data_IF_154684548534
#
_entry.id   IF_154684548534
#
_cell.length_a   1.000
_cell.length_b   1.000
_cell.length_c   1.000
_cell.angle_alpha   90.00
_cell.angle_beta   90.00
_cell.angle_gamma   90.00
#
_symmetry.space_group_name_H-M   'P 1'
#
loop_
_entity.id
_entity.type
_entity.pdbx_description
1 polymer ?
#
# COMPACT_ATOMS: atom_id res chain seq x y z
N UNK A 1 12.21 9.08 25.84
CA UNK A 1 12.40 9.80 24.12
C UNK A 1 12.67 11.08 24.62
N UNK A 2 13.75 11.99 24.42
CA UNK A 2 13.99 13.19 24.83
C UNK A 2 12.98 14.11 23.73
N UNK A 3 12.33 15.14 24.46
CA UNK A 3 11.61 16.31 23.70
C UNK A 3 11.97 16.25 21.80
N UNK A 4 13.23 16.94 22.02
CA UNK A 4 14.18 17.23 20.99
C UNK A 4 13.61 16.62 20.43
N UNK A 5 13.96 15.08 20.44
CA UNK A 5 14.59 14.02 19.24
C UNK A 5 12.88 13.55 18.67
N UNK A 6 11.64 13.74 19.02
CA UNK A 6 10.36 13.94 19.08
C UNK A 6 9.74 14.66 18.08
N UNK A 7 10.22 16.00 18.41
CA UNK A 7 9.98 17.38 17.64
C UNK A 7 10.46 17.50 16.11
N UNK A 8 11.97 16.94 16.52
CA UNK A 8 12.74 16.64 14.68
C UNK A 8 12.10 15.64 14.21
N UNK A 9 11.70 14.64 14.52
CA UNK A 9 10.70 13.80 13.36
C UNK A 9 9.65 13.74 13.46
N UNK A 10 9.46 14.74 13.84
CA UNK A 10 7.97 15.67 14.09
C UNK A 10 7.84 16.59 12.42
N UNK A 11 8.82 16.84 12.61
CA UNK A 11 8.81 18.17 11.06
C UNK A 11 9.49 17.36 10.16
N UNK A 12 10.10 16.25 10.05
CA UNK A 12 10.79 15.30 8.96
C UNK A 12 9.67 14.71 8.40
N UNK A 13 9.06 13.87 9.19
CA UNK A 13 7.95 13.37 8.39
C UNK A 13 6.60 13.88 7.81
N UNK A 14 6.69 15.24 8.21
CA UNK A 14 5.86 16.31 7.76
C UNK A 14 5.44 16.19 6.03
N UNK A 15 6.69 16.48 5.94
CA UNK A 15 6.48 16.48 3.87
C UNK A 15 6.30 15.16 3.35
N UNK A 16 6.44 13.65 4.38
CA UNK A 16 6.22 12.71 3.49
C UNK A 16 4.83 12.27 3.83
N UNK A 17 4.20 12.68 5.07
CA UNK A 17 2.90 12.47 5.33
C UNK A 17 2.08 13.56 3.92
N UNK A 18 2.09 14.43 3.71
CA UNK A 18 1.10 15.28 3.12
C UNK A 18 1.49 14.65 1.38
N UNK A 19 2.72 14.32 1.22
CA UNK A 19 2.93 13.71 -0.02
C UNK A 19 2.56 12.29 -0.49
N UNK A 20 2.81 11.79 1.07
CA UNK A 20 1.43 10.42 0.93
C UNK A 20 -0.12 10.48 0.40
N UNK A 21 -0.44 11.45 1.33
CA UNK A 21 -1.78 12.06 0.80
C UNK A 21 -1.97 12.54 -0.13
N UNK A 22 -1.42 13.65 -0.89
CA UNK A 22 -1.78 13.62 -2.09
C UNK A 22 -1.37 12.04 -3.16
N UNK A 23 -0.31 11.37 -2.99
CA UNK A 23 -0.50 10.30 -3.92
C UNK A 23 -1.40 8.85 -3.61
N UNK A 24 -2.27 9.86 -2.04
CA UNK A 24 -3.21 8.42 -1.91
C UNK A 24 -4.88 9.16 -2.30
N UNK A 25 -4.55 10.67 -2.82
CA UNK A 25 -6.12 10.88 -3.87
C UNK A 25 -5.79 10.76 -5.05
N UNK A 26 -4.45 10.42 -5.24
CA UNK A 26 -4.07 10.46 -6.91
C UNK A 26 -4.56 9.18 -7.26
N UNK A 27 -4.06 7.85 -6.26
CA UNK A 27 -4.59 6.78 -6.55
C UNK A 27 -6.26 6.90 -6.27
N UNK A 28 -7.16 7.35 -5.58
CA UNK A 28 -8.44 7.30 -5.62
C UNK A 28 -8.99 7.69 -6.82
N UNK A 29 -8.28 8.80 -7.55
CA UNK A 29 -8.68 9.57 -8.96
C UNK A 29 -8.27 8.31 -9.75
N UNK A 30 -7.55 7.39 -9.84
CA UNK A 30 -6.81 6.42 -10.54
C UNK A 30 -7.57 5.41 -10.69
N UNK A 31 -8.40 4.62 -9.43
CA UNK A 31 -9.65 4.03 -9.47
C UNK A 31 -10.80 4.16 -10.30
N UNK A 32 -11.20 5.61 -9.65
CA UNK A 32 -12.55 5.99 -10.09
C UNK A 32 -12.51 5.86 -11.99
N UNK A 33 -10.98 6.66 -12.46
CA UNK A 33 -10.93 6.71 -13.96
C UNK A 33 -10.56 5.43 -14.41
N UNK A 34 -10.23 3.89 -14.16
CA UNK A 34 -10.68 2.73 -14.17
C UNK A 34 -11.74 2.19 -14.25
N UNK A 35 -12.42 2.22 -13.11
CA UNK A 35 -14.15 1.84 -12.97
C UNK A 35 -14.91 2.79 -14.20
N UNK A 36 -14.83 3.79 -14.51
CA UNK A 36 -15.31 4.77 -15.78
C UNK A 36 -14.98 4.12 -17.07
N UNK A 37 -14.06 3.81 -17.01
CA UNK A 37 -12.95 3.40 -18.62
C UNK A 37 -14.03 2.34 -18.42
N UNK A 38 -13.62 1.38 -17.19
CA UNK A 38 -14.40 -0.37 -18.03
C UNK A 38 -16.15 -0.36 -18.27
N UNK A 39 -16.75 0.84 -17.65
CA UNK A 39 -18.12 1.50 -17.69
C UNK A 39 -18.55 1.64 -19.18
N UNK A 40 -17.23 2.52 -19.92
CA UNK A 40 -17.78 2.97 -21.35
C UNK A 40 -17.56 1.72 -22.51
N UNK A 41 -16.39 1.05 -21.71
CA UNK A 41 -15.96 -0.34 -22.51
C UNK A 41 -15.59 -0.93 -21.82
N UNK A 42 -16.75 -1.89 -22.07
CA UNK A 42 -16.70 -3.07 -20.93
C UNK A 42 -16.59 -4.65 -21.48
N UNK A 43 -15.72 -4.68 -23.22
CA UNK A 43 -15.31 -5.56 -23.56
C UNK A 43 -13.72 -5.28 -22.78
N UNK A 44 -13.24 -4.28 -22.79
CA UNK A 44 -11.70 -3.86 -22.86
C UNK A 44 -11.65 -4.37 -20.81
N UNK A 45 -10.80 -5.75 -20.99
CA UNK A 45 -11.20 -5.96 -19.30
C UNK A 45 -10.14 -5.45 -18.82
N UNK A 46 -9.07 -5.16 -18.94
CA UNK A 46 -7.79 -4.78 -18.29
C UNK A 46 -8.06 -3.73 -17.16
N UNK A 47 -9.44 -2.79 -17.96
CA UNK A 47 -9.72 -1.89 -16.48
C UNK A 47 -9.92 -2.64 -15.58
N UNK A 48 -10.18 -3.72 -15.52
CA UNK A 48 -10.82 -4.37 -14.26
C UNK A 48 -9.36 -4.53 -13.55
N UNK A 49 -8.71 -4.99 -13.79
CA UNK A 49 -7.21 -5.45 -13.29
C UNK A 49 -6.62 -4.54 -13.37
N UNK A 50 -6.36 -3.31 -13.59
CA UNK A 50 -5.90 -2.10 -14.03
C UNK A 50 -6.03 -1.60 -12.39
N UNK A 51 -7.46 -1.46 -12.76
CA UNK A 51 -8.61 -0.43 -11.35
C UNK A 51 -8.54 -1.21 -10.00
N UNK A 52 -8.42 -2.57 -9.93
CA UNK A 52 -8.25 -3.72 -8.87
C UNK A 52 -6.89 -3.41 -7.95
N UNK A 53 -6.10 -3.39 -9.07
CA UNK A 53 -4.50 -2.96 -8.88
C UNK A 53 -4.14 -1.61 -8.19
N UNK A 54 -4.72 -0.82 -8.81
CA UNK A 54 -4.84 0.47 -8.10
C UNK A 54 -5.33 0.48 -6.82
N UNK A 55 -6.65 0.20 -6.73
CA UNK A 55 -6.67 -0.21 -5.31
C UNK A 55 -6.23 -0.56 -4.42
N UNK A 56 -5.41 -1.52 -4.54
CA UNK A 56 -4.48 -2.03 -3.74
C UNK A 56 -3.00 -1.35 -3.61
N UNK A 57 -2.64 -0.43 -4.38
CA UNK A 57 -2.15 0.85 -4.46
C UNK A 57 -2.55 1.97 -3.06
N UNK A 58 -4.12 1.66 -3.68
CA UNK A 58 -4.52 3.05 -2.77
C UNK A 58 -4.50 2.46 -1.43
N UNK A 59 -4.55 1.27 -1.02
CA UNK A 59 -4.98 0.60 -0.14
C UNK A 59 -3.15 0.59 0.80
N UNK A 60 -2.33 0.53 0.27
CA UNK A 60 -0.79 0.85 1.07
C UNK A 60 -0.59 2.17 1.11
N UNK A 61 -0.87 2.76 -0.03
CA UNK A 61 -0.82 4.46 0.50
C UNK A 61 -1.27 5.03 2.02
N UNK A 62 -2.85 5.01 1.68
CA UNK A 62 -3.55 4.71 2.60
C UNK A 62 -3.04 4.43 4.44
N UNK A 63 -2.35 2.92 4.15
CA UNK A 63 -1.67 3.01 5.69
C UNK A 63 -0.55 3.53 5.92
N UNK A 64 0.50 3.71 4.83
CA UNK A 64 1.35 4.24 4.87
C UNK A 64 1.18 6.26 5.71
N UNK A 65 0.24 6.33 4.73
CA UNK A 65 -0.16 7.57 5.43
C UNK A 65 -0.68 7.74 6.88
N UNK A 66 -0.90 6.72 7.33
CA UNK A 66 -1.49 6.39 8.62
C UNK A 66 -0.76 6.19 9.73
N UNK A 67 0.57 5.51 9.11
CA UNK A 67 1.62 5.30 9.71
C UNK A 67 2.68 6.48 10.08
N UNK A 68 2.86 7.59 9.29
CA UNK A 68 3.53 8.41 9.37
C UNK A 68 2.44 9.52 10.21
N UNK A 69 1.06 9.69 10.30
CA UNK A 69 0.50 10.25 11.18
C UNK A 69 0.25 9.77 12.64
N UNK A 70 0.35 8.51 12.96
CA UNK A 70 0.57 8.01 13.81
C UNK A 70 2.50 7.82 14.43
N UNK A 71 3.02 8.36 14.14
CA UNK A 71 4.55 8.99 14.10
C UNK A 71 4.69 10.16 14.65
N UNK A 72 3.50 10.95 14.03
CA UNK A 72 3.90 12.46 14.26
C UNK A 72 2.95 13.05 15.33
N UNK A 73 2.00 12.33 15.90
CA UNK A 73 1.03 12.07 16.63
C UNK A 73 1.54 12.08 17.91
N UNK A 74 2.49 10.43 17.73
CA UNK A 74 3.04 9.86 19.17
C UNK A 74 4.55 10.64 19.66
N UNK A 75 5.07 10.49 18.59
CA UNK A 75 6.39 11.17 18.43
C UNK A 75 7.51 9.13 18.72
N UNK A 76 6.94 8.22 18.30
CA UNK A 76 7.25 6.92 18.53
C UNK A 76 6.99 5.93 17.31
N UNK A 77 8.17 5.78 16.69
CA UNK A 77 8.10 5.18 15.65
C UNK A 77 7.86 3.34 15.26
N UNK A 78 8.58 2.89 16.51
CA UNK A 78 7.42 1.61 17.03
C UNK A 78 6.54 1.64 17.91
N UNK A 79 5.36 1.29 17.58
CA UNK A 79 4.05 0.87 17.98
C UNK A 79 3.17 -0.21 17.71
N UNK A 80 2.30 -1.09 18.64
CA UNK A 80 1.68 -2.10 18.37
C UNK A 80 0.33 -1.49 17.07
N UNK A 81 0.07 -0.47 16.75
CA UNK A 81 -0.69 -0.08 16.38
C UNK A 81 -0.03 0.15 14.70
N UNK A 82 1.55 0.56 14.60
CA UNK A 82 2.31 0.62 13.57
C UNK A 82 2.27 -0.72 12.79
N UNK A 83 2.66 -1.40 13.56
CA UNK A 83 2.97 -3.14 13.01
C UNK A 83 1.67 -3.83 12.83
N UNK A 84 0.81 -3.34 13.61
CA UNK A 84 -1.17 -3.95 12.64
C UNK A 84 -0.77 -3.51 11.33
N UNK A 85 -0.41 -2.16 11.40
CA UNK A 85 -0.77 -1.30 9.85
C UNK A 85 0.18 -2.02 8.61
N UNK A 86 1.12 -2.33 8.81
CA UNK A 86 2.63 -3.09 8.37
C UNK A 86 1.91 -4.09 7.95
N UNK A 87 1.53 -5.34 8.72
CA UNK A 87 1.21 -6.69 8.71
C UNK A 87 -0.23 -6.62 7.58
N UNK A 88 -1.29 -5.79 7.89
CA UNK A 88 -2.29 -5.59 6.99
C UNK A 88 -1.93 -5.19 5.20
N UNK A 89 -0.59 -4.52 5.68
CA UNK A 89 -0.29 -3.56 3.95
C UNK A 89 0.53 -5.22 3.43
N UNK A 90 1.12 -5.90 4.32
CA UNK A 90 1.66 -7.12 3.79
C UNK A 90 0.57 -8.10 3.16
N UNK A 91 -0.44 -8.62 4.00
CA UNK A 91 -1.82 -9.27 3.58
C UNK A 91 -2.34 -8.82 2.22
N UNK A 92 -2.41 -7.02 2.12
CA UNK A 92 -2.91 -6.63 0.97
C UNK A 92 -2.54 -6.83 -0.04
N UNK A 93 -1.18 -6.83 -0.18
CA UNK A 93 0.29 -6.90 -1.28
C UNK A 93 -0.33 -8.28 -1.67
N UNK A 94 -0.07 -9.35 -0.47
CA UNK A 94 -0.65 -10.79 -1.08
C UNK A 94 -1.40 -11.12 -1.59
N UNK A 95 -2.81 -10.75 -1.48
CA UNK A 95 -3.58 -10.76 -1.99
C UNK A 95 -3.60 -9.94 -2.95
N UNK A 96 -3.25 -8.86 -3.49
CA UNK A 96 -3.01 -7.92 -4.63
C UNK A 96 -1.94 -8.58 -5.63
N UNK A 97 -1.28 -9.73 -5.02
CA UNK A 97 -0.47 -10.34 -6.31
C UNK A 97 -1.24 -11.22 -7.03
N UNK A 98 -2.21 -11.79 -6.27
CA UNK A 98 -3.18 -13.18 -6.78
C UNK A 98 -4.21 -12.95 -8.09
N UNK A 99 -3.97 -10.94 -7.90
CA UNK A 99 -5.40 -10.69 -8.61
C UNK A 99 -4.53 -10.80 -10.60
N UNK A 100 -5.58 -11.95 -11.33
CA UNK A 100 -4.82 -11.61 -12.67
C UNK A 100 -4.60 -10.88 -13.71
N UNK A 101 -4.14 -10.36 -14.56
CA UNK A 101 -3.08 -9.55 -15.22
C UNK A 101 -4.77 -9.90 -16.73
N UNK A 102 -5.62 -9.41 -17.01
CA UNK A 102 -6.46 -9.71 -18.35
C UNK A 102 -5.95 -8.36 -19.72
N UNK A 103 -5.80 -9.80 -20.71
CA UNK A 103 -5.36 -9.12 -21.76
C UNK A 103 -7.03 -8.89 -22.39
N UNK A 104 -6.88 -8.21 -23.69
CA UNK A 104 -8.37 -8.07 -24.12
C UNK A 104 -8.16 -7.71 -25.63
N UNK A 105 -7.87 -9.19 -26.64
CA UNK A 105 -7.50 -8.85 -28.19
C UNK A 105 -8.64 -8.95 -29.00
N UNK A 106 -8.72 -8.09 -30.17
CA UNK A 106 -10.34 -8.06 -31.17
C UNK A 106 -9.57 -9.00 -31.58
N UNK A 107 -10.87 -9.82 -31.80
CA UNK A 107 -10.75 -11.26 -33.14
C UNK A 107 -11.40 -10.85 -34.27
N UNK A 108 -12.79 -10.13 -33.61
CA UNK A 108 -13.56 -9.25 -34.65
C UNK A 108 -14.11 -8.13 -33.98
N UNK A 109 -15.29 -7.43 -34.93
CA UNK A 109 -15.93 -6.10 -34.23
C UNK A 109 -16.39 -6.61 -33.30
N UNK A 110 -17.33 -7.87 -33.31
CA UNK A 110 -17.98 -7.89 -32.12
C UNK A 110 -17.50 -9.18 -30.82
N UNK A 111 -16.27 -10.13 -31.52
CA UNK A 111 -15.68 -10.94 -30.64
C UNK A 111 -14.19 -10.44 -29.80
N UNK A 112 -14.11 -10.96 -28.95
CA UNK A 112 -12.84 -9.77 -28.26
C UNK A 112 -12.86 -11.48 -27.24
N UNK A 113 -11.14 -11.90 -27.62
CA UNK A 113 -10.25 -13.07 -27.08
C UNK A 113 -9.84 -12.56 -25.01
N UNK A 114 -10.23 -12.85 -24.61
CA UNK A 114 -9.99 -12.80 -23.07
C UNK A 114 -9.02 -13.50 -22.24
N UNK A 115 -7.93 -13.38 -22.65
CA UNK A 115 -6.67 -13.92 -21.66
C UNK A 115 -6.36 -13.46 -20.37
N UNK A 116 -6.13 -14.62 -19.00
CA UNK A 116 -5.98 -14.18 -18.22
C UNK A 116 -4.21 -14.60 -18.09
N UNK A 117 -3.97 -14.18 -17.50
CA UNK A 117 -2.13 -14.86 -16.76
C UNK A 117 -1.65 -14.29 -15.29
N UNK A 118 -0.70 -14.55 -14.84
CA UNK A 118 0.27 -14.24 -13.76
C UNK A 118 1.45 -13.60 -14.51
N UNK A 119 2.08 -12.38 -14.47
CA UNK A 119 3.06 -11.87 -15.15
C UNK A 119 4.25 -11.39 -13.61
N UNK A 120 5.13 -10.46 -14.22
CA UNK A 120 6.15 -10.21 -13.64
C UNK A 120 5.54 -9.23 -12.50
N UNK A 121 4.45 -8.42 -12.85
CA UNK A 121 3.79 -7.32 -12.07
C UNK A 121 3.29 -8.20 -10.78
N UNK A 122 2.64 -9.02 -10.37
CA UNK A 122 1.88 -10.20 -9.87
C UNK A 122 3.18 -10.69 -8.73
N UNK A 123 4.47 -10.96 -9.37
CA UNK A 123 5.49 -11.63 -8.32
C UNK A 123 6.29 -10.52 -7.86
N UNK A 124 5.92 -9.30 -8.59
CA UNK A 124 6.99 -8.51 -7.99
C UNK A 124 5.79 -7.54 -6.69
N UNK A 125 4.63 -7.90 -6.61
CA UNK A 125 3.54 -7.44 -6.00
C UNK A 125 3.50 -8.31 -4.89
N UNK A 126 3.79 -9.39 -4.66
CA UNK A 126 4.02 -10.77 -3.64
C UNK A 126 5.17 -10.24 -3.08
N UNK A 127 6.44 -10.04 -4.23
CA UNK A 127 7.49 -10.07 -3.47
C UNK A 127 7.91 -8.73 -2.09
N UNK A 128 6.93 -7.66 -2.76
CA UNK A 128 6.72 -6.48 -1.95
C UNK A 128 6.22 -6.61 -0.45
N UNK A 129 5.18 -7.63 -0.94
CA UNK A 129 4.32 -7.89 0.49
C UNK A 129 5.03 -9.20 1.45
N UNK A 130 6.01 -9.91 1.32
CA UNK A 130 7.03 -10.58 1.94
C UNK A 130 7.98 -9.56 2.34
N UNK A 131 8.47 -8.59 1.51
CA UNK A 131 9.63 -7.76 2.31
C UNK A 131 9.20 -7.28 3.70
N UNK A 132 7.57 -6.30 3.16
CA UNK A 132 7.11 -5.59 3.99
C UNK A 132 6.55 -6.49 5.75
N UNK A 133 6.21 -8.09 5.26
CA UNK A 133 6.24 -8.34 6.22
C UNK A 133 7.69 -9.13 7.03
N UNK A 134 8.34 -8.97 6.10
CA UNK A 134 9.71 -8.95 7.36
C UNK A 134 9.84 -7.60 8.18
N UNK A 135 9.98 -6.54 7.29
CA UNK A 135 9.89 -4.94 8.07
C UNK A 135 8.50 -5.15 9.45
N UNK A 136 7.95 -5.77 9.40
CA UNK A 136 6.71 -5.75 10.41
C UNK A 136 7.33 -6.80 11.40
N UNK A 137 8.41 -7.86 11.06
CA UNK A 137 9.09 -8.23 12.39
C UNK A 137 9.94 -7.46 12.75
N UNK A 138 10.80 -6.90 12.10
CA UNK A 138 11.58 -5.61 12.70
C UNK A 138 11.33 -4.91 13.36
N UNK A 139 9.80 -4.51 13.09
CA UNK A 139 8.95 -3.33 14.15
C UNK A 139 8.90 -3.80 15.61
N UNK A 140 8.39 -5.42 15.54
CA UNK A 140 7.80 -6.13 16.56
C UNK A 140 9.09 -6.13 17.61
N UNK A 141 10.83 -6.43 17.33
CA UNK A 141 11.50 -6.47 17.86
C UNK A 141 11.76 -4.40 18.36
N UNK A 142 12.06 -4.09 17.35
CA UNK A 142 12.19 -2.46 18.13
C UNK A 142 11.55 -2.16 18.72
N UNK A 143 9.97 -2.52 18.99
CA UNK A 143 8.93 -2.16 20.22
C UNK A 143 8.82 -2.86 21.50
N UNK A 144 10.12 -3.92 21.06
CA UNK A 144 10.53 -4.46 22.76
C UNK A 144 11.95 -3.62 23.07
N UNK A 145 12.50 -3.48 22.66
CA UNK A 145 13.30 -2.64 22.75
C UNK A 145 13.22 -1.35 23.29
N UNK A 146 12.32 -0.50 22.48
CA UNK A 146 11.44 1.00 22.71
C UNK A 146 10.81 0.26 24.30
N UNK A 147 10.65 -0.37 24.34
CA UNK A 147 9.37 -0.27 25.74
C UNK A 147 10.62 -0.73 26.91
N UNK A 148 11.51 -1.53 26.90
CA UNK A 148 12.89 -1.91 27.40
C UNK A 148 13.47 -0.85 28.33
N UNK A 149 14.07 0.18 27.26
CA UNK A 149 14.52 1.47 27.36
C UNK A 149 13.54 2.79 28.18
N UNK A 150 12.65 2.84 27.93
CA UNK A 150 11.59 3.41 28.21
C UNK A 150 11.12 3.10 29.80
N UNK A 151 11.30 1.56 30.41
CA UNK A 151 11.17 0.91 31.40
C UNK A 151 12.44 1.28 32.52
N UNK A 152 13.91 1.83 31.99
CA UNK A 152 14.77 2.17 32.51
C UNK A 152 15.11 3.55 33.08
N UNK A 153 14.65 4.27 31.89
CA UNK A 153 14.46 5.88 31.83
C UNK A 153 13.47 6.46 33.04
#
# INVERSE_FOLDING_TARGET
MNKTMSEKLKKRTFADTVLSCIFCFCAIVGVVYQFIGYVNHPKIKEYISNGLFTVVIFAELCFLSLILLEIRKTGKPFSKKIITKLRLMAIILFGGGLIPSYMTSSISENESLISASFDMQNILIITLGVIIGIISEIFVYGLSLQEDNDSIA
#
